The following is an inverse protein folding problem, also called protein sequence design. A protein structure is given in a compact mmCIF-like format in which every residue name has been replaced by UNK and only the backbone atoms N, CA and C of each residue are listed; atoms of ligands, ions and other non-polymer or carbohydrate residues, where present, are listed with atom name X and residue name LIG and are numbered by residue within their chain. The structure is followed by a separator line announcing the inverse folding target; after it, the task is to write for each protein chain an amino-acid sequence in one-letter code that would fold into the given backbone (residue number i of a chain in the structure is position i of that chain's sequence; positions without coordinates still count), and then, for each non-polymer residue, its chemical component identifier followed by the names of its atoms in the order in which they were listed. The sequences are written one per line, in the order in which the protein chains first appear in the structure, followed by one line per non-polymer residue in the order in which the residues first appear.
data_IF_573157943483
#
_entry.id   IF_573157943483
#
_cell.length_a   1.000
_cell.length_b   1.000
_cell.length_c   1.000
_cell.angle_alpha   90.00
_cell.angle_beta   90.00
_cell.angle_gamma   90.00
#
_symmetry.space_group_name_H-M   'P 1'
#
loop_
_entity.id
_entity.type
_entity.pdbx_description
1 polymer ?
#
# COMPACT_ATOMS: atom_id res chain seq x y z
N UNK A 1 2.62 17.16 -40.13
CA UNK A 1 1.13 16.42 -41.07
C UNK A 1 2.13 15.26 -41.33
N UNK A 2 2.13 14.44 -40.86
CA UNK A 2 2.23 12.69 -41.28
C UNK A 2 1.92 11.55 -40.33
N UNK A 3 0.60 11.14 -40.49
CA UNK A 3 -0.41 9.95 -40.09
C UNK A 3 -0.01 8.60 -40.92
N UNK A 4 0.79 7.95 -40.38
CA UNK A 4 1.27 6.67 -40.41
C UNK A 4 0.52 5.34 -39.50
N UNK A 5 -0.61 5.07 -40.23
CA UNK A 5 -1.06 4.06 -39.87
C UNK A 5 -0.39 3.14 -39.82
N UNK A 6 -0.67 2.18 -38.90
CA UNK A 6 -0.28 0.46 -38.22
C UNK A 6 -1.31 -0.81 -38.70
N UNK A 7 -1.29 -0.94 -39.89
CA UNK A 7 -1.74 -2.18 -40.41
C UNK A 7 -1.57 -3.52 -38.94
N UNK A 8 -2.47 -3.87 -38.23
CA UNK A 8 -2.54 -4.75 -37.30
C UNK A 8 -3.31 -5.80 -38.39
N UNK A 9 -2.61 -7.22 -38.58
CA UNK A 9 -2.81 -8.53 -39.16
C UNK A 9 -3.59 -9.49 -38.46
N UNK A 10 -5.08 -9.74 -38.93
CA UNK A 10 -5.85 -10.87 -38.55
C UNK A 10 -5.24 -11.92 -38.40
N UNK A 11 -5.26 -12.49 -37.09
CA UNK A 11 -5.04 -14.01 -36.96
C UNK A 11 -6.61 -14.99 -36.78
N UNK A 12 -6.77 -15.81 -38.14
CA UNK A 12 -7.57 -16.72 -38.21
C UNK A 12 -7.78 -17.36 -37.24
N UNK A 13 -8.92 -17.62 -36.94
CA UNK A 13 -9.01 -19.13 -35.64
C UNK A 13 -9.57 -20.32 -36.92
N UNK A 14 -8.15 -21.71 -36.28
CA UNK A 14 -8.90 -22.59 -37.27
C UNK A 14 -9.47 -23.82 -35.86
N UNK A 15 -10.80 -23.94 -36.44
CA UNK A 15 -11.88 -24.72 -35.89
C UNK A 15 -10.86 -26.16 -36.38
N UNK A 16 -10.50 -26.72 -34.71
CA UNK A 16 -10.65 -28.55 -35.01
C UNK A 16 -11.15 -29.27 -34.24
N UNK A 17 -12.11 -29.76 -35.20
CA UNK A 17 -13.39 -30.54 -34.72
C UNK A 17 -13.20 -32.09 -34.29
N UNK A 18 -13.07 -32.65 -33.22
CA UNK A 18 -13.15 -34.31 -33.43
C UNK A 18 -12.75 -34.67 -32.04
N UNK A 19 -13.80 -35.10 -31.01
CA UNK A 19 -14.75 -35.85 -31.18
C UNK A 19 -14.20 -37.70 -30.26
N UNK A 20 -13.83 -37.44 -29.49
CA UNK A 20 -13.97 -39.10 -28.78
C UNK A 20 -15.09 -38.95 -26.97
N UNK A 21 -16.24 -39.77 -27.52
CA UNK A 21 -16.89 -40.90 -26.82
C UNK A 21 -15.97 -41.81 -26.09
N UNK A 22 -15.75 -41.68 -25.32
CA UNK A 22 -15.58 -42.86 -23.97
C UNK A 22 -16.32 -42.64 -22.48
N UNK A 23 -17.61 -43.76 -22.25
CA UNK A 23 -18.09 -43.65 -21.35
C UNK A 23 -17.51 -44.69 -20.63
N UNK A 24 -16.66 -44.54 -19.37
CA UNK A 24 -16.58 -45.40 -18.43
C UNK A 24 -16.63 -44.95 -16.74
N UNK A 25 -17.95 -45.57 -16.50
CA UNK A 25 -18.27 -45.78 -15.18
C UNK A 25 -17.09 -46.18 -14.55
N UNK A 26 -16.37 -45.49 -13.42
CA UNK A 26 -15.85 -45.91 -12.07
C UNK A 26 -16.11 -45.17 -11.00
N UNK A 27 -17.51 -45.93 -10.45
CA UNK A 27 -18.10 -45.56 -8.95
C UNK A 27 -16.85 -45.87 -8.28
N UNK A 28 -17.00 -45.00 -6.54
CA UNK A 28 -15.99 -45.50 -5.53
C UNK A 28 -15.27 -44.89 -5.05
N UNK A 29 -15.41 -43.99 -3.82
CA UNK A 29 -14.30 -43.84 -2.67
C UNK A 29 -14.28 -42.46 -2.96
N UNK A 30 -14.66 -41.74 -2.68
CA UNK A 30 -14.31 -40.41 -1.58
C UNK A 30 -13.80 -41.13 -0.27
N UNK A 31 -12.95 -41.79 -0.26
CA UNK A 31 -11.97 -41.78 0.75
C UNK A 31 -11.57 -40.36 0.95
N UNK A 32 -12.36 -39.56 1.94
CA UNK A 32 -11.69 -38.53 2.31
C UNK A 32 -10.35 -38.30 3.60
N UNK A 33 -9.36 -38.72 3.09
CA UNK A 33 -8.24 -38.85 3.91
C UNK A 33 -8.03 -37.30 4.37
N UNK A 34 -8.99 -37.02 5.25
CA UNK A 34 -8.59 -36.09 6.24
C UNK A 34 -6.71 -36.44 6.59
N UNK A 35 -6.17 -35.62 6.46
CA UNK A 35 -4.84 -35.36 6.93
C UNK A 35 -5.10 -34.59 7.83
N UNK A 36 -5.69 -34.86 8.72
CA UNK A 36 -5.12 -34.18 10.44
C UNK A 36 -3.74 -34.29 10.36
N UNK A 37 -3.65 -32.50 9.68
CA UNK A 37 -2.15 -31.71 9.79
C UNK A 37 -2.10 -31.91 11.70
N UNK A 38 -1.10 -32.44 12.11
CA UNK A 38 -0.73 -32.40 13.23
C UNK A 38 -0.44 -30.95 13.89
N UNK A 39 -1.21 -30.33 13.96
CA UNK A 39 -0.45 -29.22 14.63
C UNK A 39 0.59 -28.12 14.27
N UNK A 40 -0.17 -27.90 12.89
CA UNK A 40 0.60 -26.47 12.43
C UNK A 40 0.73 -25.15 13.33
N UNK A 41 1.92 -24.54 14.09
CA UNK A 41 1.30 -23.97 14.62
C UNK A 41 0.76 -22.91 13.70
N UNK A 42 -0.04 -21.73 14.13
CA UNK A 42 -1.12 -20.80 13.70
C UNK A 42 -0.27 -19.98 13.19
N UNK A 43 -0.15 -19.54 11.99
CA UNK A 43 1.15 -18.94 11.39
C UNK A 43 0.09 -17.35 11.83
N UNK A 44 0.75 -17.11 12.63
CA UNK A 44 0.26 -15.56 13.31
C UNK A 44 0.26 -14.54 12.14
N UNK A 45 -0.12 -14.26 11.50
CA UNK A 45 0.42 -13.03 10.08
C UNK A 45 0.61 -11.91 10.70
N UNK A 46 1.45 -11.45 10.39
CA UNK A 46 2.43 -10.33 11.45
C UNK A 46 0.86 -8.64 10.39
N UNK A 47 0.57 -7.75 11.02
CA UNK A 47 -0.46 -7.42 10.95
C UNK A 47 -0.61 -5.70 11.41
N UNK A 48 -1.21 -4.66 10.42
CA UNK A 48 -0.87 -3.67 11.28
C UNK A 48 -1.92 -3.00 11.92
N UNK A 49 -2.38 -2.32 12.91
CA UNK A 49 -3.15 -1.72 13.70
C UNK A 49 -4.09 -0.55 13.03
N UNK A 50 -5.10 -1.34 12.86
CA UNK A 50 -6.01 -0.09 11.96
C UNK A 50 -6.29 0.44 12.75
N UNK A 51 -6.34 0.90 14.27
CA UNK A 51 -6.96 2.22 15.32
C UNK A 51 -6.02 2.87 15.26
N UNK A 52 -4.34 2.51 15.17
CA UNK A 52 -3.60 3.51 15.08
C UNK A 52 -3.23 4.28 13.69
N UNK A 53 -3.80 3.38 12.89
CA UNK A 53 -3.95 3.99 11.79
C UNK A 53 -4.82 5.02 11.86
N UNK A 54 -5.95 5.24 11.75
CA UNK A 54 -6.91 6.03 11.73
C UNK A 54 -6.80 7.05 13.02
N UNK A 55 -6.06 6.36 13.95
CA UNK A 55 -6.24 7.57 15.28
C UNK A 55 -4.38 8.60 15.23
N UNK A 56 -3.27 8.06 14.18
CA UNK A 56 -2.04 8.18 13.86
C UNK A 56 -1.87 8.75 12.45
N UNK A 57 -1.83 7.78 11.21
CA UNK A 57 -1.49 7.52 10.47
C UNK A 57 -2.54 8.45 9.30
N UNK A 58 -3.46 8.45 9.71
CA UNK A 58 -4.53 8.60 8.78
C UNK A 58 -4.32 10.49 8.82
N UNK A 59 -4.27 10.91 10.24
CA UNK A 59 -4.14 12.45 10.51
C UNK A 59 -2.97 13.02 9.36
N UNK A 60 -2.08 12.71 9.75
CA UNK A 60 -0.48 12.72 8.78
C UNK A 60 -1.12 12.98 7.13
N UNK A 61 -1.90 11.60 6.84
CA UNK A 61 -1.68 11.89 5.60
C UNK A 61 -2.91 12.71 4.97
N UNK A 62 -4.04 13.32 5.97
CA UNK A 62 -4.65 14.34 5.33
C UNK A 62 -4.35 15.50 5.94
N UNK A 63 -3.20 15.83 7.02
CA UNK A 63 -2.53 16.32 7.37
C UNK A 63 -1.66 17.66 6.10
N UNK A 64 -1.90 19.18 6.95
CA UNK A 64 -1.56 20.21 5.83
C UNK A 64 0.46 19.95 6.39
N UNK A 65 1.27 19.60 5.11
CA UNK A 65 2.12 19.52 5.28
C UNK A 65 3.24 20.37 4.47
N UNK A 66 4.49 20.70 5.20
CA UNK A 66 4.99 21.91 3.98
C UNK A 66 6.10 21.10 3.03
N UNK A 67 6.12 20.89 2.13
CA UNK A 67 7.04 20.35 1.50
C UNK A 67 8.59 20.97 1.29
N UNK A 68 9.47 20.26 0.54
CA UNK A 68 10.30 20.82 -0.16
C UNK A 68 9.64 21.53 -1.08
N UNK A 69 10.58 23.49 -1.13
CA UNK A 69 10.27 23.93 -2.06
C UNK A 69 9.32 25.46 -1.29
N UNK A 70 8.69 25.10 -0.07
CA UNK A 70 7.59 26.20 0.76
C UNK A 70 6.57 25.41 0.51
N UNK A 71 5.64 25.06 -0.49
CA UNK A 71 4.18 24.45 -0.64
C UNK A 71 3.74 23.71 0.22
N UNK A 72 2.58 23.92 1.07
CA UNK A 72 1.59 23.47 1.74
C UNK A 72 0.53 22.54 1.27
N UNK A 73 0.76 20.94 1.15
CA UNK A 73 0.07 20.38 0.63
C UNK A 73 -0.02 19.12 1.93
N UNK A 74 -1.46 18.20 1.54
CA UNK A 74 -1.86 17.15 1.77
C UNK A 74 -1.98 15.99 1.02
N UNK A 75 -1.81 14.75 1.35
CA UNK A 75 -1.61 13.78 0.90
C UNK A 75 -3.44 13.65 -0.01
N UNK A 76 -4.02 13.71 0.71
CA UNK A 76 -5.34 14.10 0.51
C UNK A 76 -6.03 14.67 -0.23
N UNK A 77 -4.71 15.54 -1.04
CA UNK A 77 -4.89 16.90 -1.89
C UNK A 77 -5.85 16.63 -3.38
N UNK A 78 -7.26 17.55 -3.80
CA UNK A 78 -7.20 16.71 -5.10
C UNK A 78 -6.02 16.58 -6.12
N UNK A 79 -5.27 16.90 -6.08
CA UNK A 79 -4.17 16.80 -7.20
C UNK A 79 -3.10 15.88 -6.90
N UNK A 80 -3.51 15.00 -5.38
CA UNK A 80 -2.15 14.55 -4.95
C UNK A 80 -3.04 12.71 -4.91
N UNK A 81 -3.42 12.30 -3.75
CA UNK A 81 -3.86 11.09 -3.58
C UNK A 81 -5.51 11.14 -3.37
N UNK A 82 -6.42 12.02 -3.34
CA UNK A 82 -7.82 12.23 -3.27
C UNK A 82 -8.13 10.80 -4.78
N UNK A 83 -9.35 10.77 -4.12
CA UNK A 83 -10.31 9.89 -5.60
C UNK A 83 -9.74 11.09 -6.49
N UNK A 84 -9.45 10.28 -7.89
CA UNK A 84 -9.40 11.32 -9.45
C UNK A 84 -8.50 12.13 -9.41
N UNK A 85 -7.21 11.88 -8.04
CA UNK A 85 -6.00 12.67 -8.54
C UNK A 85 -4.94 11.96 -9.37
N UNK A 86 -3.77 12.33 -9.08
CA UNK A 86 -2.91 11.62 -10.00
C UNK A 86 -2.03 10.98 -9.14
N UNK A 87 -2.44 10.53 -7.44
CA UNK A 87 -1.56 9.72 -7.11
C UNK A 87 -1.39 7.93 -7.50
N UNK A 88 -2.10 7.99 -8.22
CA UNK A 88 -1.71 6.94 -8.95
C UNK A 88 -2.45 5.49 -8.21
N UNK A 89 -1.95 4.49 -7.89
CA UNK A 89 -2.30 3.20 -7.03
C UNK A 89 -2.90 3.64 -5.59
N UNK A 90 -2.19 4.07 -5.46
CA UNK A 90 -2.24 5.07 -3.58
C UNK A 90 -3.32 6.32 -4.13
N UNK A 91 -4.59 5.43 -3.46
CA UNK A 91 -5.92 6.87 -3.76
C UNK A 91 -6.59 6.68 -2.16
N UNK A 92 -6.72 7.59 -1.78
CA UNK A 92 -7.38 8.01 -0.56
C UNK A 92 -8.85 8.34 -0.81
N UNK A 93 -9.95 7.69 -0.01
CA UNK A 93 -10.77 8.25 -0.30
C UNK A 93 -11.27 9.27 1.28
N UNK A 94 -12.94 8.50 1.51
CA UNK A 94 -13.81 9.31 2.87
C UNK A 94 -13.56 7.85 3.91
N UNK A 95 -13.68 6.99 3.23
CA UNK A 95 -13.60 5.55 4.04
C UNK A 95 -12.27 4.98 4.82
N UNK A 96 -12.07 5.44 5.99
CA UNK A 96 -10.33 4.86 6.54
C UNK A 96 -10.36 3.77 6.25
N UNK A 97 -11.21 2.59 6.78
CA UNK A 97 -11.40 1.36 6.28
C UNK A 97 -10.77 0.84 4.87
N UNK A 98 -10.91 1.58 3.68
CA UNK A 98 -10.44 1.51 2.80
C UNK A 98 -9.29 2.04 2.63
N UNK A 99 -8.86 3.48 3.30
CA UNK A 99 -7.63 3.97 3.40
C UNK A 99 -6.60 3.17 3.92
N UNK A 100 -7.08 2.12 4.76
CA UNK A 100 -6.31 1.51 5.45
C UNK A 100 -5.63 0.43 4.33
N UNK A 101 -6.33 -0.38 4.19
CA UNK A 101 -5.77 -0.98 2.89
C UNK A 101 -5.36 -0.62 1.66
N UNK A 102 -5.45 -0.02 1.68
CA UNK A 102 -4.77 1.12 0.40
C UNK A 102 -3.56 1.21 0.88
N UNK A 103 -3.14 1.93 2.00
CA UNK A 103 -2.22 1.96 3.15
C UNK A 103 -0.87 0.87 3.02
N UNK A 104 -1.74 -0.39 3.39
CA UNK A 104 -1.32 -1.25 4.22
C UNK A 104 -0.73 -1.67 2.58
N UNK A 105 -0.91 -2.09 1.60
CA UNK A 105 -0.44 -2.62 0.33
C UNK A 105 0.65 -1.55 0.11
N UNK A 106 0.94 -0.66 0.27
CA UNK A 106 2.40 0.11 -0.03
C UNK A 106 3.72 -0.70 1.47
N UNK A 107 3.47 -1.60 2.41
CA UNK A 107 4.31 -1.49 3.18
C UNK A 107 5.03 -2.40 3.21
N UNK A 108 6.56 -2.12 3.15
CA UNK A 108 7.24 -3.58 3.52
C UNK A 108 7.31 -3.82 4.71
N UNK A 109 6.93 -5.34 5.04
CA UNK A 109 6.43 -5.93 6.76
C UNK A 109 8.19 -6.31 7.24
N UNK A 110 9.04 -6.05 6.18
CA UNK A 110 10.50 -7.01 6.68
C UNK A 110 11.54 -5.76 6.85
N UNK A 111 11.43 -4.51 5.94
CA UNK A 111 12.12 -3.79 6.18
C UNK A 111 10.80 -2.19 6.28
N UNK A 112 10.70 -2.42 7.53
CA UNK A 112 9.41 -0.72 6.88
C UNK A 112 10.72 0.51 6.49
N UNK A 113 11.27 0.91 6.86
CA UNK A 113 12.47 1.81 6.31
C UNK A 113 12.15 1.82 4.64
N UNK A 114 12.09 0.74 3.75
CA UNK A 114 11.56 0.66 2.82
C UNK A 114 10.43 0.31 2.07
N UNK A 115 9.33 0.70 3.04
CA UNK A 115 8.00 0.66 1.97
C UNK A 115 7.47 2.11 1.72
N UNK A 116 6.83 1.92 0.48
CA UNK A 116 6.74 2.56 -0.60
C UNK A 116 6.03 4.28 -0.04
N UNK A 117 5.19 3.66 0.90
CA UNK A 117 4.54 4.67 1.89
C UNK A 117 5.37 5.77 2.40
N UNK A 118 6.81 5.47 2.72
CA UNK A 118 7.81 6.09 3.10
C UNK A 118 8.68 6.49 2.20
N UNK A 119 9.34 6.09 1.45
CA UNK A 119 10.44 5.93 0.30
C UNK A 119 9.75 7.19 -0.56
N UNK A 120 8.96 6.87 -1.25
CA UNK A 120 8.80 8.05 -2.01
C UNK A 120 8.46 9.45 -1.50
N UNK A 121 7.43 9.69 -0.21
CA UNK A 121 7.61 11.29 0.28
C UNK A 121 9.12 11.99 0.95
N UNK A 122 10.11 10.78 0.67
CA UNK A 122 11.76 11.16 1.32
C UNK A 122 12.25 11.00 0.35
N UNK A 123 12.29 11.45 -0.62
CA UNK A 123 13.21 10.57 -2.03
C UNK A 123 14.70 11.30 -1.67
N UNK A 124 15.71 11.98 -0.90
CA UNK A 124 17.01 11.97 -0.81
C UNK A 124 18.03 11.74 0.10
N UNK A 125 17.81 11.22 1.58
CA UNK A 125 18.40 10.76 2.21
C UNK A 125 18.21 9.62 2.22
N UNK A 126 17.89 8.61 1.78
CA UNK A 126 17.39 7.07 2.23
C UNK A 126 17.58 6.14 1.31
N UNK A 127 17.72 6.35 -0.07
CA UNK A 127 17.37 5.11 -0.88
C UNK A 127 18.68 5.29 -2.03
N UNK A 128 19.43 3.85 -1.49
CA UNK A 128 19.96 3.25 -2.68
C UNK A 128 19.39 2.41 -3.31
N UNK A 129 18.53 2.96 -3.20
CA UNK A 129 17.36 1.80 -4.09
C UNK A 129 17.40 2.70 -5.81
N UNK A 130 17.56 1.50 -6.48
CA UNK A 130 17.51 1.49 -7.99
C UNK A 130 16.26 1.71 -8.51
N UNK A 131 15.25 2.24 -7.81
CA UNK A 131 14.14 2.83 -8.08
C UNK A 131 14.15 3.91 -7.54
N UNK A 132 14.51 4.57 -8.77
CA UNK A 132 14.36 6.72 -8.61
C UNK A 132 12.84 6.45 -9.02
N UNK A 133 12.23 6.39 -7.49
CA UNK A 133 10.88 6.63 -7.76
C UNK A 133 11.04 8.30 -7.49
N UNK A 134 10.23 9.05 -8.56
CA UNK A 134 9.75 9.93 -8.55
C UNK A 134 8.71 10.85 -7.65
N UNK A 135 8.45 11.06 -6.58
CA UNK A 135 7.29 11.09 -5.95
C UNK A 135 6.78 12.58 -6.73
N UNK A 136 5.77 12.29 -7.55
CA UNK A 136 4.98 13.09 -8.55
C UNK A 136 4.96 14.75 -7.44
N UNK A 137 4.35 14.45 -6.64
CA UNK A 137 4.59 15.68 -5.12
C UNK A 137 5.04 16.54 -4.88
N UNK A 138 6.42 16.20 -4.72
CA UNK A 138 8.02 16.20 -4.47
C UNK A 138 8.03 15.35 -3.21
N UNK A 139 8.94 15.73 -2.31
CA UNK A 139 9.97 15.78 -1.12
C UNK A 139 8.87 16.41 -0.03
N UNK A 140 8.33 15.28 0.96
CA UNK A 140 7.63 15.55 1.80
C UNK A 140 8.18 15.57 3.42
N UNK A 141 8.90 14.71 3.60
CA UNK A 141 9.65 14.37 4.73
C UNK A 141 11.31 14.68 4.85
N UNK A 142 11.64 15.78 5.50
CA UNK A 142 12.84 16.39 5.12
C UNK A 142 14.30 15.08 5.47
N UNK A 143 13.90 14.44 6.10
CA UNK A 143 14.60 13.21 6.50
C UNK A 143 13.85 11.80 7.37
N UNK A 144 14.59 10.87 8.13
CA UNK A 144 13.80 9.37 8.78
C UNK A 144 13.59 10.08 10.06
N UNK A 145 14.05 11.14 10.45
CA UNK A 145 13.76 11.92 11.91
C UNK A 145 13.15 12.81 11.99
N UNK A 146 12.15 12.95 10.89
CA UNK A 146 10.78 13.87 10.46
C UNK A 146 9.74 13.17 11.71
N UNK A 147 8.91 14.04 12.35
CA UNK A 147 7.90 13.56 13.11
C UNK A 147 6.66 12.74 12.44
N UNK A 148 6.43 12.90 11.35
CA UNK A 148 5.52 12.39 10.71
C UNK A 148 6.03 11.18 10.06
N UNK A 149 7.03 11.14 8.92
CA UNK A 149 8.06 10.19 9.07
C UNK A 149 7.97 9.07 10.16
N UNK A 150 8.30 9.17 11.33
CA UNK A 150 8.56 8.53 12.78
C UNK A 150 6.75 8.11 13.08
N UNK A 151 6.22 8.53 12.47
CA UNK A 151 4.67 8.48 13.06
C UNK A 151 4.11 7.03 12.36
N UNK A 152 4.45 7.11 10.87
CA UNK A 152 3.73 5.81 9.94
C UNK A 152 4.82 5.02 10.27
N UNK A 153 6.58 5.65 10.26
CA UNK A 153 7.42 4.11 10.30
C UNK A 153 7.59 3.12 11.70
N UNK A 154 6.73 3.53 13.01
CA UNK A 154 6.51 3.30 14.07
C UNK A 154 5.31 2.48 14.06
N UNK A 155 4.06 2.79 13.12
CA UNK A 155 2.93 1.91 12.95
C UNK A 155 3.40 1.20 12.07
N UNK A 156 4.32 0.80 11.00
CA UNK A 156 4.87 -0.24 10.47
C UNK A 156 5.44 -1.08 10.95
N UNK A 157 6.33 -0.74 11.82
CA UNK A 157 7.18 -1.40 12.86
C UNK A 157 6.54 -2.39 13.65
N UNK A 158 5.30 -1.43 14.23
CA UNK A 158 4.58 -2.18 15.51
C UNK A 158 3.65 -3.50 15.17
N UNK A 159 4.14 -4.35 14.47
CA UNK A 159 3.08 -5.20 13.85
C UNK A 159 2.69 -6.05 14.96
N UNK A 160 0.91 -6.21 14.96
CA UNK A 160 0.41 -6.72 15.86
C UNK A 160 0.19 -8.38 15.27
N UNK A 161 -0.06 -9.69 16.33
CA UNK A 161 -0.39 -10.92 15.96
C UNK A 161 -1.42 -11.14 15.27
N UNK A 162 -2.37 -10.29 15.16
CA UNK A 162 -3.78 -10.43 14.66
C UNK A 162 -4.75 -9.40 14.51
N UNK A 163 -5.70 -8.71 13.42
CA UNK A 163 -6.21 -7.79 13.37
C UNK A 163 -7.64 -7.73 14.53
N UNK A 164 -7.92 -8.79 15.65
CA UNK A 164 -8.75 -8.50 16.06
C UNK A 164 -8.48 -7.74 17.29
N UNK A 165 -7.66 -6.84 17.25
CA UNK A 165 -7.52 -5.54 18.10
C UNK A 165 -8.22 -4.70 18.12
N UNK A 166 -9.02 -4.55 18.60
CA UNK A 166 -10.16 -3.31 18.85
C UNK A 166 -9.81 -2.34 19.32
N UNK A 167 -8.36 -2.37 20.18
CA UNK A 167 -8.28 -1.04 20.82
C UNK A 167 -6.68 -0.13 20.72
N UNK A 168 -6.24 0.82 20.63
CA UNK A 168 -5.10 1.53 20.36
C UNK A 168 -3.81 -0.12 20.77
N UNK A 169 -3.04 0.32 19.42
CA UNK A 169 -1.79 -0.43 19.60
C UNK A 169 -0.24 0.40 20.44
N UNK A 170 -0.75 1.62 20.72
CA UNK A 170 0.32 2.23 21.21
C UNK A 170 0.89 3.07 20.31
N UNK A 171 0.00 3.88 19.14
CA UNK A 171 0.83 5.32 18.68
C UNK A 171 0.74 6.29 19.42
N UNK A 172 1.39 7.09 19.53
CA UNK A 172 1.22 8.68 20.18
C UNK A 172 0.76 9.50 18.49
N UNK A 173 -0.24 10.53 18.52
CA UNK A 173 -0.62 11.01 17.51
C UNK A 173 0.41 12.18 17.46
N UNK A 174 0.82 12.59 16.59
CA UNK A 174 1.99 13.85 16.25
C UNK A 174 0.71 15.22 16.22
N UNK A 175 0.72 16.18 17.03
CA UNK A 175 -0.05 17.21 16.98
C UNK A 175 0.04 17.86 14.90
N UNK A 176 -1.12 17.67 15.03
CA UNK A 176 -1.51 18.43 13.37
C UNK A 176 -0.86 19.56 12.93
N UNK A 177 -0.07 20.18 13.64
CA UNK A 177 0.31 21.48 13.29
C UNK A 177 1.91 21.35 12.25
N UNK A 178 1.72 22.45 11.16
CA UNK A 178 2.82 22.66 10.01
C UNK A 178 4.42 22.55 11.00
N UNK A 179 3.99 23.05 12.03
CA UNK A 179 5.50 22.97 13.23
C UNK A 179 6.12 21.61 13.31
N UNK A 180 5.07 20.35 13.43
CA UNK A 180 6.24 18.97 14.02
C UNK A 180 6.40 18.52 12.44
N UNK A 181 6.16 18.32 11.32
CA UNK A 181 6.50 17.68 10.03
C UNK A 181 6.70 18.53 8.97
N UNK A 182 7.60 17.86 7.96
CA UNK A 182 7.68 18.15 6.69
C UNK A 182 8.70 19.36 6.71
N UNK A 183 9.06 20.52 5.69
CA UNK A 183 10.48 21.22 5.85
C UNK A 183 10.18 22.84 6.64
N UNK A 184 10.96 23.24 7.13
CA UNK A 184 10.43 24.58 8.12
C UNK A 184 10.16 25.35 6.83
N UNK A 185 9.75 26.72 7.57
CA UNK A 185 8.99 28.07 6.50
C UNK A 185 10.65 28.63 6.27
#
# INVERSE_FOLDING_TARGET
MDRRYINLPLIRAARGLRGFVGAALCGLGVLACGVDVPNQPAVTSAELCANDFDTCVMPVLSGQIRRRGGAIVSCTDSNCHAVGGNGGRFTLGTDNSVNFLVAKSFVNFTSPHDSLLLVEPTQDDVSPSTVAAFHGGGEIFPSRTDACYLTIYNWISNQIPNQSTTGACGCTPVASTFASCGYPP
#
